data_IF_159868512604
#
_entry.id   IF_159868512604
#
_cell.length_a   1.000
_cell.length_b   1.000
_cell.length_c   1.000
_cell.angle_alpha   90.00
_cell.angle_beta   90.00
_cell.angle_gamma   90.00
#
_symmetry.space_group_name_H-M   'P 1'
#
loop_
_entity.id
_entity.type
_entity.pdbx_description
1 polymer ?
#
# COMPACT_ATOMS: atom_id res chain seq x y z
N UNK A 1 19.15 -22.16 -5.69
CA UNK A 1 18.44 -20.88 -6.26
C UNK A 1 18.48 -19.71 -5.77
N UNK A 2 19.04 -19.17 -5.95
CA UNK A 2 19.01 -17.60 -4.92
C UNK A 2 17.96 -16.71 -5.47
N UNK A 3 16.74 -16.88 -4.40
CA UNK A 3 15.95 -15.81 -4.42
C UNK A 3 16.44 -14.12 -4.51
N UNK A 4 16.37 -13.79 -5.67
CA UNK A 4 16.37 -12.27 -5.74
C UNK A 4 15.26 -12.46 -5.14
N UNK A 5 15.30 -11.40 -4.10
CA UNK A 5 14.58 -10.60 -3.09
C UNK A 5 13.55 -9.31 -3.98
N UNK A 6 13.59 -9.51 -4.78
CA UNK A 6 12.44 -8.27 -5.94
C UNK A 6 11.48 -7.75 -4.65
N UNK A 7 12.18 -6.95 -4.24
CA UNK A 7 11.14 -6.12 -2.86
C UNK A 7 9.81 -6.19 -3.24
N UNK A 8 8.61 -6.51 -2.53
CA UNK A 8 7.49 -6.80 -3.24
C UNK A 8 7.01 -5.22 -3.56
N UNK A 9 6.56 -5.29 -4.56
CA UNK A 9 5.80 -3.58 -4.92
C UNK A 9 5.07 -2.98 -3.90
N UNK A 10 5.21 -2.14 -2.65
CA UNK A 10 4.39 -1.41 -1.97
C UNK A 10 3.50 -1.06 -2.35
N UNK A 11 2.30 -1.72 -1.66
CA UNK A 11 1.04 -1.11 -1.61
C UNK A 11 0.23 -0.30 -1.11
N UNK A 12 -0.91 0.76 -1.41
CA UNK A 12 -1.56 1.42 -1.06
C UNK A 12 -2.75 1.11 -0.84
N UNK A 13 -3.84 1.66 0.32
CA UNK A 13 -4.96 2.20 0.29
C UNK A 13 -5.14 3.58 0.28
N UNK A 14 -5.87 4.48 -0.47
CA UNK A 14 -6.07 5.94 -0.52
C UNK A 14 -7.50 6.31 0.42
N UNK A 15 -7.67 6.95 1.08
CA UNK A 15 -8.53 7.59 2.00
C UNK A 15 -8.66 9.23 1.66
N UNK A 16 -9.17 9.85 1.72
CA UNK A 16 -9.90 10.92 1.71
C UNK A 16 -9.82 11.89 2.88
N UNK A 17 -8.66 12.58 3.21
CA UNK A 17 -8.84 13.34 4.41
C UNK A 17 -9.54 14.53 4.24
N UNK A 18 -11.26 14.26 5.17
CA UNK A 18 -11.91 15.37 5.10
C UNK A 18 -11.70 16.08 6.69
N UNK A 19 -11.69 17.66 7.54
CA UNK A 19 -11.33 18.28 8.35
C UNK A 19 -12.14 18.26 9.23
N UNK A 20 -13.68 17.81 8.46
CA UNK A 20 -15.10 18.13 8.77
C UNK A 20 -15.95 17.16 9.03
N UNK A 21 -15.45 15.85 8.06
CA UNK A 21 -16.50 14.98 8.00
C UNK A 21 -15.80 13.49 8.28
N UNK A 22 -16.46 13.01 9.56
CA UNK A 22 -16.48 11.44 10.14
C UNK A 22 -16.60 10.57 9.12
N UNK A 23 -17.21 11.10 8.06
CA UNK A 23 -17.15 9.45 7.14
C UNK A 23 -15.65 9.69 6.19
N UNK A 24 -15.27 8.58 6.99
CA UNK A 24 -14.02 7.87 5.95
C UNK A 24 -14.40 7.39 4.10
N UNK A 25 -13.84 8.12 3.21
CA UNK A 25 -13.95 7.71 1.91
C UNK A 25 -12.94 7.05 1.51
N UNK A 26 -13.05 5.70 0.62
CA UNK A 26 -11.79 5.19 0.09
C UNK A 26 -11.43 5.85 -1.35
N UNK A 27 -10.48 6.00 -2.40
CA UNK A 27 -10.01 5.96 -3.38
C UNK A 27 -10.62 4.34 -4.05
N UNK A 28 -11.01 4.29 -5.11
CA UNK A 28 -11.34 3.09 -5.89
C UNK A 28 -11.16 3.13 -7.37
N UNK A 29 -10.45 1.89 -7.78
CA UNK A 29 -10.02 1.60 -9.19
C UNK A 29 -11.26 1.98 -9.86
N UNK A 30 -11.21 1.57 -11.27
CA UNK A 30 -12.23 1.59 -12.15
C UNK A 30 -12.87 -0.01 -12.35
N UNK A 31 -11.96 -0.46 -11.90
CA UNK A 31 -12.59 -1.98 -11.56
C UNK A 31 -12.84 -2.06 -10.16
N UNK A 32 -13.06 -1.33 -9.20
CA UNK A 32 -13.89 -1.05 -7.90
C UNK A 32 -13.21 -1.74 -6.95
N UNK A 33 -11.87 -1.89 -6.82
CA UNK A 33 -11.21 -2.09 -5.82
C UNK A 33 -10.31 -0.87 -5.15
N UNK A 34 -9.57 -1.19 -3.66
CA UNK A 34 -9.26 0.01 -3.14
C UNK A 34 -7.61 -0.48 -2.87
N UNK A 35 -7.21 -1.41 -3.07
CA UNK A 35 -5.80 -1.56 -3.29
C UNK A 35 -5.40 -1.21 -4.15
N UNK A 36 -4.06 -0.17 -4.34
CA UNK A 36 -3.61 0.64 -5.57
C UNK A 36 -1.97 0.24 -5.17
N UNK A 37 -1.33 -0.11 -6.56
CA UNK A 37 -1.49 0.52 -8.13
C UNK A 37 -2.55 -0.35 -8.79
N UNK A 38 -2.03 -1.56 -8.11
CA UNK A 38 -3.42 -3.27 -8.62
C UNK A 38 -3.59 -3.85 -7.27
N UNK A 39 -4.95 -4.89 -7.67
CA UNK A 39 -5.45 -5.88 -6.57
C UNK A 39 -4.15 -6.65 -5.73
N UNK A 40 -4.92 -6.50 -4.95
CA UNK A 40 -4.49 -8.21 -3.98
C UNK A 40 -4.31 -9.32 -4.98
N UNK A 41 -3.55 -10.31 -5.15
CA UNK A 41 -3.63 -11.68 -5.85
C UNK A 41 -4.66 -12.18 -5.13
N UNK A 42 -5.50 -13.19 -5.83
CA UNK A 42 -6.29 -14.00 -5.06
C UNK A 42 -5.81 -15.18 -4.03
N UNK A 43 -6.41 -15.60 -2.82
CA UNK A 43 -6.05 -16.04 -1.51
C UNK A 43 -5.42 -15.01 -1.09
N UNK A 44 -5.22 -14.16 -0.92
CA UNK A 44 -4.51 -13.41 -0.32
C UNK A 44 -5.34 -13.07 1.35
N UNK A 45 -4.54 -13.11 2.24
CA UNK A 45 -4.89 -12.99 3.46
C UNK A 45 -4.06 -11.54 4.59
N UNK A 46 -4.80 -11.25 5.80
CA UNK A 46 -4.51 -10.53 6.32
C UNK A 46 -3.79 -10.79 7.94
N UNK A 47 -2.40 -10.46 8.23
CA UNK A 47 -1.64 -11.35 9.09
C UNK A 47 -1.80 -10.49 10.42
N UNK A 48 -2.74 -10.55 11.22
CA UNK A 48 -2.51 -10.26 12.79
C UNK A 48 -2.04 -9.88 13.20
N UNK A 49 -0.27 -10.45 13.37
CA UNK A 49 1.13 -10.06 13.72
C UNK A 49 2.00 -10.47 12.62
N UNK A 50 2.98 -9.20 12.41
CA UNK A 50 3.55 -9.88 11.60
C UNK A 50 5.13 -9.24 12.18
N UNK A 51 6.39 -10.11 12.60
CA UNK A 51 7.42 -9.52 12.98
C UNK A 51 8.50 -9.04 11.92
N UNK A 52 8.63 -7.59 12.23
CA UNK A 52 9.05 -7.13 11.35
C UNK A 52 10.71 -7.21 11.29
N UNK A 53 11.16 -7.83 9.80
CA UNK A 53 12.41 -8.21 9.63
C UNK A 53 13.33 -7.27 9.70
N UNK A 54 14.01 -7.62 10.79
CA UNK A 54 15.32 -6.46 10.90
C UNK A 54 16.11 -5.74 9.46
N UNK A 55 15.81 -6.32 8.71
CA UNK A 55 16.02 -5.79 7.27
C UNK A 55 15.81 -4.60 7.49
N UNK A 56 16.53 -3.05 6.57
CA UNK A 56 15.94 -2.32 6.67
C UNK A 56 14.60 -1.93 5.88
N UNK A 57 13.51 -1.28 7.04
CA UNK A 57 12.19 -1.09 5.83
C UNK A 57 12.48 -0.06 5.03
N UNK A 58 12.10 -0.24 3.89
CA UNK A 58 11.62 0.50 2.82
C UNK A 58 10.53 1.49 2.78
N UNK A 59 11.16 3.00 2.94
CA UNK A 59 10.80 4.05 2.43
C UNK A 59 9.45 4.01 1.95
N UNK A 60 8.45 4.46 2.10
CA UNK A 60 7.34 4.60 1.43
C UNK A 60 7.40 5.47 0.34
N UNK A 61 8.05 7.01 0.69
CA UNK A 61 8.31 8.29 -0.58
C UNK A 61 8.79 7.19 -1.84
N UNK A 62 9.66 6.93 -2.31
CA UNK A 62 9.53 6.36 -3.73
C UNK A 62 8.63 5.60 -4.64
N UNK A 63 7.72 4.71 -3.82
CA UNK A 63 6.77 4.56 -4.57
C UNK A 63 5.31 5.07 -4.45
N UNK A 64 5.16 6.33 -3.52
CA UNK A 64 4.07 7.08 -3.73
C UNK A 64 4.25 7.90 -4.68
N UNK A 65 6.15 8.69 -4.94
CA UNK A 65 5.64 8.86 -6.67
C UNK A 65 5.69 8.50 -7.55
N UNK A 66 5.62 6.58 -7.73
CA UNK A 66 5.30 6.37 -8.87
C UNK A 66 3.58 6.10 -8.74
N UNK A 67 3.51 6.18 -7.53
CA UNK A 67 1.33 5.76 -6.84
C UNK A 67 0.85 7.34 -8.41
N UNK A 68 1.76 8.42 -7.55
CA UNK A 68 0.96 9.75 -8.01
C UNK A 68 1.01 9.93 -9.96
N UNK A 69 2.30 9.18 -9.87
CA UNK A 69 2.32 9.30 -11.86
C UNK A 69 1.19 8.01 -12.09
N UNK A 70 1.08 6.97 -11.65
CA UNK A 70 -0.07 6.10 -12.47
C UNK A 70 -1.11 6.54 -11.85
N UNK A 71 -1.96 7.28 -11.02
CA UNK A 71 -2.96 8.40 -10.67
C UNK A 71 -3.18 9.23 -11.34
N UNK A 72 -2.44 9.78 -12.25
CA UNK A 72 -2.14 11.29 -12.84
C UNK A 72 -2.13 12.57 -11.81
N UNK A 73 -1.84 12.13 -10.56
CA UNK A 73 -2.19 13.53 -9.45
C UNK A 73 -1.05 13.83 -8.92
N UNK A 74 -0.66 15.24 -8.73
CA UNK A 74 -0.06 15.49 -7.92
C UNK A 74 0.96 15.35 -7.04
N UNK A 75 2.18 14.87 -6.71
CA UNK A 75 2.65 15.02 -5.60
C UNK A 75 2.40 15.44 -4.12
N UNK A 76 1.77 16.72 -4.23
CA UNK A 76 0.75 17.17 -3.08
C UNK A 76 0.05 16.56 -2.54
N UNK A 77 -0.88 16.15 -3.69
CA UNK A 77 -2.07 15.52 -3.37
C UNK A 77 -2.31 14.15 -2.52
N UNK A 78 -1.31 13.47 -2.73
CA UNK A 78 -1.16 12.31 -1.45
C UNK A 78 0.22 12.70 -0.27
N UNK A 79 -0.34 12.07 0.73
CA UNK A 79 0.16 12.12 2.15
C UNK A 79 0.50 10.98 2.67
N UNK A 80 1.60 10.53 2.84
CA UNK A 80 1.76 8.93 3.58
C UNK A 80 1.32 9.73 5.11
N UNK A 81 0.21 9.10 5.63
CA UNK A 81 0.32 9.08 7.37
C UNK A 81 1.10 7.81 7.61
N UNK A 82 1.84 8.68 8.73
CA UNK A 82 3.11 7.82 9.33
C UNK A 82 1.94 6.87 10.44
N UNK A 83 2.60 5.62 10.70
CA UNK A 83 2.29 4.71 11.91
C UNK A 83 1.20 3.93 11.26
N UNK A 84 0.83 3.86 9.99
CA UNK A 84 -0.30 2.89 9.67
C UNK A 84 0.36 2.24 8.64
N UNK A 85 0.41 1.09 8.97
CA UNK A 85 1.34 -0.49 7.85
C UNK A 85 0.10 -1.78 8.62
N UNK A 86 -0.26 -2.52 7.27
CA UNK A 86 -0.20 -3.71 7.34
C UNK A 86 0.41 -4.28 6.88
N UNK A 87 0.18 -5.94 7.07
CA UNK A 87 1.08 -7.16 6.25
C UNK A 87 -0.14 -7.78 5.88
N UNK A 88 0.27 -8.27 4.02
CA UNK A 88 -0.91 -9.26 3.92
C UNK A 88 -0.07 -10.66 3.68
N UNK A 89 -0.50 -11.23 3.43
CA UNK A 89 0.43 -12.78 3.12
C UNK A 89 -0.67 -12.86 1.66
N UNK A 90 0.21 -12.87 0.77
CA UNK A 90 -0.06 -13.79 -0.69
C UNK A 90 0.83 -14.63 -1.14
N UNK A 91 -0.08 -15.39 -2.19
CA UNK A 91 0.74 -16.25 -2.91
C UNK A 91 2.11 -16.28 -3.27
N UNK A 92 3.22 -16.58 -2.78
CA UNK A 92 4.67 -16.20 -3.35
C UNK A 92 5.75 -15.18 -2.26
N UNK A 93 4.28 -14.60 -1.55
CA UNK A 93 5.57 -13.15 -0.90
C UNK A 93 4.64 -12.66 0.10
N UNK A 94 5.09 -12.34 1.42
CA UNK A 94 4.01 -11.11 2.19
C UNK A 94 4.50 -9.86 1.83
N UNK A 95 3.37 -9.03 1.43
CA UNK A 95 3.31 -7.28 0.96
C UNK A 95 3.20 -6.42 2.11
N UNK A 96 3.55 -5.64 2.17
CA UNK A 96 3.38 -4.49 3.28
C UNK A 96 2.61 -3.49 1.92
N UNK A 97 1.62 -3.31 3.39
CA UNK A 97 0.13 -2.32 2.36
C UNK A 97 0.32 -0.71 3.61
N UNK A 98 0.19 0.23 3.06
CA UNK A 98 0.18 1.46 3.40
C UNK A 98 -1.30 2.26 3.41
N UNK A 99 -1.63 3.30 4.39
CA UNK A 99 -2.88 4.14 4.07
C UNK A 99 -2.34 5.18 4.20
#
# INVERSE_FOLDING_TARGET
>A
METTATNPPLRFVIHHLHPTSARLRFLKSPAGRVIFPTPLPALSELLEEYDIPSATATHPAPFLRQLCATLQVEPHELTIVNGFRLWVDTPGVTVPVYW
#
